data_IF_208070028779
#
_entry.id   IF_208070028779
#
_cell.length_a   1.000
_cell.length_b   1.000
_cell.length_c   1.000
_cell.angle_alpha   90.00
_cell.angle_beta   90.00
_cell.angle_gamma   90.00
#
_symmetry.space_group_name_H-M   'P 1'
#
loop_
_entity.id
_entity.type
_entity.pdbx_description
1 polymer ?
#
# COMPACT_ATOMS: atom_id res chain seq x y z
N UNK A 1 -32.53 3.88 -20.26
CA UNK A 1 -31.60 2.93 -20.22
C UNK A 1 -30.83 2.31 -18.85
N UNK A 2 -31.54 1.37 -18.26
CA UNK A 2 -31.02 1.14 -16.80
C UNK A 2 -29.58 0.64 -16.62
N UNK A 3 -28.79 1.19 -16.13
CA UNK A 3 -27.17 0.97 -15.28
C UNK A 3 -27.67 0.09 -14.54
N UNK A 4 -27.48 -0.96 -14.44
CA UNK A 4 -27.13 -2.10 -13.34
C UNK A 4 -26.16 -1.63 -11.72
N UNK A 5 -26.34 -2.10 -10.61
CA UNK A 5 -26.25 -1.61 -9.57
C UNK A 5 -24.69 -1.26 -9.18
N UNK A 6 -23.86 -1.48 -9.97
CA UNK A 6 -22.11 -1.78 -10.23
C UNK A 6 -21.24 -1.87 -11.10
N UNK A 7 -22.40 -0.55 -12.30
CA UNK A 7 -21.76 0.16 -13.36
C UNK A 7 -20.82 1.56 -12.35
N UNK A 8 -19.41 1.33 -12.19
CA UNK A 8 -18.66 2.82 -11.55
C UNK A 8 -18.77 3.53 -13.07
N UNK A 9 -19.44 4.33 -13.06
CA UNK A 9 -19.55 5.67 -13.83
C UNK A 9 -18.37 5.85 -13.88
N UNK A 10 -17.64 6.05 -15.16
CA UNK A 10 -16.50 6.95 -15.75
C UNK A 10 -17.12 7.74 -16.69
N UNK A 11 -16.81 9.28 -16.25
CA UNK A 11 -17.39 10.34 -17.38
C UNK A 11 -15.37 10.63 -17.33
N UNK A 12 -15.29 10.70 -19.22
CA UNK A 12 -13.95 11.15 -19.59
C UNK A 12 -14.12 12.45 -20.42
N UNK A 13 -13.54 13.95 -19.31
CA UNK A 13 -13.65 14.84 -20.34
C UNK A 13 -12.29 15.22 -20.36
N UNK A 14 -11.83 15.60 -21.97
CA UNK A 14 -10.69 16.20 -22.49
C UNK A 14 -9.16 15.14 -21.39
N UNK A 15 -8.92 15.92 -20.48
CA UNK A 15 -7.46 15.52 -19.80
C UNK A 15 -7.47 14.77 -18.36
N UNK A 16 -9.42 14.91 -17.95
CA UNK A 16 -9.95 14.35 -16.97
C UNK A 16 -10.90 13.38 -17.00
N UNK A 17 -10.81 12.14 -15.87
CA UNK A 17 -12.01 10.80 -15.97
C UNK A 17 -11.99 11.41 -14.35
N UNK A 18 -13.50 11.35 -14.47
CA UNK A 18 -14.66 11.50 -12.46
C UNK A 18 -14.85 10.03 -12.77
N UNK A 19 -14.73 9.03 -11.37
CA UNK A 19 -14.69 8.15 -11.41
C UNK A 19 -15.75 7.82 -9.86
N UNK A 20 -16.44 7.04 -9.41
CA UNK A 20 -16.91 6.73 -8.24
C UNK A 20 -16.24 5.91 -7.69
N UNK A 21 -16.06 6.10 -5.82
CA UNK A 21 -16.16 4.86 -5.13
C UNK A 21 -16.52 5.08 -4.16
N UNK A 22 -17.00 3.92 -3.29
CA UNK A 22 -17.96 4.14 -1.97
C UNK A 22 -18.05 5.32 -1.78
N UNK A 23 -19.41 5.86 -2.89
CA UNK A 23 -20.10 6.76 -2.52
C UNK A 23 -19.40 8.35 -3.16
N UNK A 24 -17.66 8.24 -3.03
CA UNK A 24 -16.78 9.61 -3.26
C UNK A 24 -17.13 9.53 -5.08
N UNK A 25 -16.96 10.68 -4.96
CA UNK A 25 -16.20 11.10 -6.58
C UNK A 25 -15.05 11.73 -6.30
N UNK A 26 -14.15 10.66 -7.71
CA UNK A 26 -12.45 11.23 -7.55
C UNK A 26 -12.45 12.13 -8.83
N UNK A 27 -11.80 12.99 -9.19
CA UNK A 27 -11.60 13.92 -10.22
C UNK A 27 -9.84 13.03 -10.74
N UNK A 28 -9.82 12.36 -11.37
CA UNK A 28 -8.11 11.75 -12.07
C UNK A 28 -8.08 12.55 -12.71
N UNK A 29 -6.47 12.33 -13.68
CA UNK A 29 -5.77 12.49 -15.30
C UNK A 29 -6.74 11.18 -15.76
N UNK A 30 -7.07 11.80 -16.64
CA UNK A 30 -7.90 10.89 -17.98
C UNK A 30 -6.90 9.76 -18.44
N UNK A 31 -5.46 9.82 -18.11
CA UNK A 31 -4.70 8.56 -18.28
C UNK A 31 -3.53 8.86 -17.28
N UNK A 32 -4.18 7.75 -16.42
CA UNK A 32 -3.24 7.47 -14.94
C UNK A 32 -1.30 7.21 -15.58
N UNK A 33 -0.92 7.38 -14.72
CA UNK A 33 0.54 7.12 -15.34
C UNK A 33 0.60 5.69 -15.08
N UNK A 34 1.73 5.14 -15.34
CA UNK A 34 1.86 3.90 -14.98
C UNK A 34 2.60 3.61 -13.53
N UNK A 35 2.68 2.35 -12.98
CA UNK A 35 3.23 2.35 -11.53
C UNK A 35 4.72 2.17 -11.47
N UNK A 36 5.61 2.14 -10.72
CA UNK A 36 6.45 1.61 -10.91
C UNK A 36 6.15 0.01 -11.42
N UNK A 37 7.76 -0.23 -12.55
CA UNK A 37 7.47 -1.76 -12.51
C UNK A 37 8.19 -2.74 -11.95
N UNK A 38 9.89 -1.83 -11.63
CA UNK A 38 10.44 -2.21 -11.42
C UNK A 38 10.54 -2.49 -9.59
N UNK A 39 11.46 -3.76 -8.79
CA UNK A 39 11.11 -3.17 -7.53
C UNK A 39 12.63 -2.87 -7.11
N UNK A 40 12.43 -2.05 -6.22
CA UNK A 40 13.14 -1.02 -5.48
C UNK A 40 13.74 -1.91 -4.23
N UNK A 41 15.49 -1.88 -4.12
CA UNK A 41 15.83 -2.18 -2.69
C UNK A 41 15.86 -1.63 -1.66
N UNK A 42 15.73 -1.71 -0.37
CA UNK A 42 15.68 -0.98 0.64
C UNK A 42 17.05 -1.27 1.52
N UNK A 43 18.04 -0.81 1.32
CA UNK A 43 19.13 -0.93 2.35
C UNK A 43 18.86 -0.61 3.81
N UNK A 44 17.60 -0.24 4.09
CA UNK A 44 17.46 0.24 5.89
C UNK A 44 18.33 1.54 6.16
N UNK A 45 18.14 2.43 5.04
CA UNK A 45 17.70 4.48 5.19
C UNK A 45 16.93 4.24 5.64
N UNK A 46 16.90 5.11 7.01
CA UNK A 46 15.40 5.94 7.52
C UNK A 46 14.17 6.31 6.90
N UNK A 47 14.60 7.08 5.67
CA UNK A 47 13.87 7.28 4.27
C UNK A 47 14.15 6.69 3.10
N UNK A 48 13.36 6.24 1.90
CA UNK A 48 13.28 5.88 1.01
C UNK A 48 12.43 6.63 0.13
N UNK A 49 13.12 7.21 -0.94
CA UNK A 49 12.04 7.89 -2.06
C UNK A 49 11.73 6.84 -2.98
N UNK A 50 10.32 6.78 -3.27
CA UNK A 50 9.94 6.23 -4.23
C UNK A 50 9.51 6.95 -5.74
N UNK A 51 10.13 6.10 -6.46
CA UNK A 51 10.12 6.14 -8.29
C UNK A 51 8.63 7.16 -8.76
N UNK A 52 8.80 7.85 -9.52
CA UNK A 52 7.73 8.48 -10.44
C UNK A 52 6.81 9.22 -9.53
N UNK A 53 7.78 10.20 -8.38
CA UNK A 53 7.37 11.07 -7.51
C UNK A 53 5.94 10.29 -6.62
N UNK A 54 5.90 8.92 -6.26
CA UNK A 54 4.79 8.43 -5.48
C UNK A 54 5.09 8.36 -4.50
N UNK A 55 5.86 9.56 -3.51
CA UNK A 55 6.08 9.90 -1.99
C UNK A 55 7.51 9.33 -1.53
N UNK A 56 7.15 8.86 -0.19
CA UNK A 56 8.09 8.09 0.10
C UNK A 56 7.61 7.10 1.40
N UNK A 57 8.61 6.50 1.50
CA UNK A 57 8.45 5.87 2.64
C UNK A 57 9.76 5.64 3.82
N UNK A 58 9.04 5.61 5.10
CA UNK A 58 9.85 6.29 6.15
C UNK A 58 9.71 4.83 7.46
N UNK A 59 10.75 4.34 7.85
CA UNK A 59 10.67 3.44 9.01
C UNK A 59 10.69 4.58 10.43
N UNK A 60 9.34 3.82 11.11
CA UNK A 60 9.45 4.34 12.27
C UNK A 60 9.80 3.29 13.57
N UNK A 61 10.08 3.23 14.74
CA UNK A 61 10.32 2.14 15.64
C UNK A 61 9.15 2.25 16.20
N UNK A 62 8.42 1.10 16.36
CA UNK A 62 7.35 0.28 16.85
C UNK A 62 7.52 -1.04 17.46
N UNK A 63 6.41 -1.39 18.17
CA UNK A 63 6.61 -2.66 19.23
C UNK A 63 6.28 -3.74 18.38
N UNK A 64 6.01 -3.41 17.14
CA UNK A 64 5.89 -4.56 16.19
C UNK A 64 5.99 -4.23 14.77
N UNK A 65 6.56 -4.71 13.77
CA UNK A 65 7.18 -4.70 12.52
C UNK A 65 8.59 -5.58 11.64
N UNK A 66 9.03 -4.77 10.98
CA UNK A 66 10.10 -5.55 10.42
C UNK A 66 10.88 -5.17 11.37
N UNK A 67 11.62 -6.75 11.68
CA UNK A 67 12.43 -6.53 12.74
C UNK A 67 14.05 -6.03 11.98
N UNK A 68 14.87 -5.79 13.22
CA UNK A 68 16.23 -5.10 12.45
C UNK A 68 17.20 -5.52 11.83
N UNK A 69 17.61 -7.27 12.08
CA UNK A 69 18.40 -8.32 11.03
C UNK A 69 18.14 -8.17 9.98
N UNK A 70 16.39 -7.71 9.39
CA UNK A 70 15.95 -8.15 7.85
C UNK A 70 16.68 -7.23 6.61
N UNK A 71 17.15 -5.97 7.80
CA UNK A 71 18.05 -4.70 7.11
C UNK A 71 19.22 -5.02 6.80
N UNK A 72 19.88 -5.69 7.45
CA UNK A 72 21.14 -5.86 7.79
C UNK A 72 21.43 -6.84 6.57
N UNK A 73 20.68 -7.76 7.08
CA UNK A 73 20.54 -9.00 5.07
C UNK A 73 20.08 -8.63 4.50
N UNK A 74 19.68 -6.97 3.85
CA UNK A 74 19.20 -6.50 2.84
C UNK A 74 18.41 -7.56 2.12
N UNK A 75 17.40 -7.96 2.66
CA UNK A 75 15.92 -8.29 2.47
C UNK A 75 15.24 -7.93 2.13
N UNK A 76 15.11 -6.41 2.60
CA UNK A 76 14.20 -5.65 2.07
C UNK A 76 13.93 -5.19 0.81
N UNK A 77 12.65 -5.09 0.04
CA UNK A 77 12.50 -4.65 -0.98
C UNK A 77 10.80 -4.27 -1.16
N UNK A 78 10.89 -3.05 -2.56
CA UNK A 78 9.17 -2.66 -2.17
C UNK A 78 9.04 -2.94 -4.06
N UNK A 79 7.86 -3.38 -3.64
CA UNK A 79 7.31 -3.74 -4.73
C UNK A 79 5.70 -3.17 -5.51
N UNK A 80 5.45 -3.09 -6.40
CA UNK A 80 4.25 -2.71 -7.05
C UNK A 80 2.99 -3.73 -7.36
N UNK A 81 3.81 -5.21 -7.57
CA UNK A 81 2.77 -6.09 -8.25
C UNK A 81 1.60 -6.73 -7.45
N UNK A 82 0.57 -6.45 -7.68
CA UNK A 82 -0.51 -7.45 -6.88
C UNK A 82 -0.91 -7.74 -6.97
N UNK A 83 -0.83 -9.02 -8.16
CA UNK A 83 -1.68 -10.24 -8.55
C UNK A 83 -0.97 -11.59 -7.43
N UNK A 84 -1.79 -12.10 -7.35
CA UNK A 84 -1.48 -13.21 -6.19
C UNK A 84 -0.67 -13.07 -5.32
N UNK A 85 -0.26 -11.70 -4.30
CA UNK A 85 -0.13 -11.77 -3.68
C UNK A 85 -0.62 -12.04 -2.42
N UNK A 86 -0.22 -12.24 -1.17
CA UNK A 86 -1.39 -12.93 -0.16
C UNK A 86 -0.03 -11.88 1.35
N UNK A 87 -1.28 -11.49 2.23
CA UNK A 87 -0.33 -11.33 3.65
C UNK A 87 -0.71 -11.94 4.62
N UNK A 88 0.13 -12.74 5.24
CA UNK A 88 0.10 -13.55 6.95
C UNK A 88 -0.43 -12.14 7.54
N UNK A 89 -1.71 -12.52 8.53
CA UNK A 89 -1.77 -11.93 9.30
C UNK A 89 -1.34 -11.85 10.53
N UNK A 90 -0.74 -10.89 11.31
CA UNK A 90 -0.01 -11.21 12.63
C UNK A 90 -0.87 -11.71 13.29
N UNK A 91 -0.25 -12.58 14.68
CA UNK A 91 -0.88 -13.11 15.47
C UNK A 91 -1.91 -14.30 14.56
N UNK A 92 -0.78 -15.41 14.16
CA UNK A 92 -1.82 -16.55 13.61
C UNK A 92 -3.13 -16.09 13.12
N UNK A 93 -3.50 -15.22 12.14
CA UNK A 93 -4.95 -15.34 11.94
C UNK A 93 -5.46 -15.18 11.27
N UNK A 94 -4.41 -16.64 10.07
CA UNK A 94 -4.10 -16.80 8.72
C UNK A 94 -3.88 -15.85 7.36
N UNK A 95 -3.95 -16.10 6.05
CA UNK A 95 -3.79 -15.23 5.72
C UNK A 95 -4.65 -14.81 4.76
N UNK A 96 -4.79 -13.52 4.18
CA UNK A 96 -5.83 -12.78 3.38
C UNK A 96 -5.05 -12.09 2.06
N UNK A 97 -5.73 -12.26 0.75
CA UNK A 97 -5.22 -11.88 -0.71
C UNK A 97 -5.31 -10.28 -0.24
N UNK A 98 -4.20 -9.60 -0.98
CA UNK A 98 -3.94 -8.57 -1.20
C UNK A 98 -5.34 -7.28 -1.54
N UNK A 99 -5.75 -7.74 -2.42
CA UNK A 99 -7.11 -7.58 -3.17
C UNK A 99 -8.59 -7.32 -2.22
N UNK A 100 -8.67 -8.57 -1.19
CA UNK A 100 -9.44 -8.43 -0.07
C UNK A 100 -9.05 -7.65 1.28
N UNK A 101 -7.83 -6.86 1.44
CA UNK A 101 -7.11 -5.89 2.31
C UNK A 101 -7.40 -4.70 1.25
N UNK A 102 -7.04 -4.64 0.05
CA UNK A 102 -7.36 -3.21 -0.42
C UNK A 102 -9.09 -2.81 -0.31
N UNK A 103 -9.62 -4.08 -0.61
CA UNK A 103 -11.12 -3.83 -0.72
C UNK A 103 -12.00 -3.42 0.93
N UNK A 104 -11.02 -3.88 2.01
CA UNK A 104 -11.59 -3.66 3.30
C UNK A 104 -11.07 -2.37 3.95
N UNK A 105 -9.70 -2.22 3.85
CA UNK A 105 -9.45 -0.81 3.70
C UNK A 105 -10.23 0.56 2.86
N UNK A 106 -11.14 0.31 2.02
CA UNK A 106 -11.20 0.86 1.06
C UNK A 106 -10.42 1.58 0.11
N UNK A 107 -9.31 1.00 -0.36
CA UNK A 107 -8.67 1.53 -1.44
C UNK A 107 -9.11 1.25 -2.95
N UNK A 108 -9.18 2.80 -3.66
CA UNK A 108 -9.96 2.56 -4.99
C UNK A 108 -9.25 1.78 -5.69
N UNK A 109 -9.60 0.91 -6.50
CA UNK A 109 -9.21 0.23 -7.67
C UNK A 109 -7.88 0.28 -8.49
N UNK A 110 -8.04 1.89 -9.03
CA UNK A 110 -6.99 2.58 -9.42
C UNK A 110 -5.71 3.18 -8.75
N UNK A 111 -5.96 3.16 -7.37
CA UNK A 111 -5.07 3.50 -6.30
C UNK A 111 -4.14 2.28 -5.85
N UNK A 112 -5.03 1.28 -5.97
CA UNK A 112 -3.93 -0.50 -5.71
C UNK A 112 -2.98 -0.56 -6.58
N UNK A 113 -2.55 -0.09 -8.21
CA UNK A 113 -1.57 -0.56 -8.70
C UNK A 113 -0.34 0.38 -7.94
N UNK A 114 -0.25 1.35 -7.39
CA UNK A 114 0.63 2.26 -6.56
C UNK A 114 0.98 2.55 -5.54
N UNK A 115 0.32 0.91 -4.63
CA UNK A 115 0.35 0.54 -3.28
C UNK A 115 1.94 0.01 -2.95
N UNK A 116 2.73 0.89 -2.25
CA UNK A 116 4.14 -0.09 -2.23
C UNK A 116 4.03 -1.20 -1.35
N UNK A 117 5.04 -2.27 -1.54
CA UNK A 117 4.38 -3.30 -0.95
C UNK A 117 6.11 -3.70 -0.72
N UNK A 118 5.89 -3.66 0.82
CA UNK A 118 7.26 -3.94 1.39
C UNK A 118 7.31 -5.53 2.00
N UNK A 119 8.75 -5.99 0.97
CA UNK A 119 8.45 -7.58 1.43
C UNK A 119 9.81 -8.02 2.13
N UNK A 120 9.79 -8.47 2.53
CA UNK A 120 11.35 -9.72 3.64
C UNK A 120 11.81 -10.90 2.82
N UNK A 121 12.63 -10.61 1.69
CA UNK A 121 12.91 -11.97 0.98
C UNK A 121 11.39 -11.65 -0.16
N UNK A 122 11.20 -13.10 0.21
CA UNK A 122 9.44 -13.38 -0.78
C UNK A 122 8.58 -13.24 0.16
N UNK A 123 8.17 -13.05 1.50
CA UNK A 123 7.08 -12.92 2.08
C UNK A 123 6.82 -11.10 2.43
N UNK A 124 5.44 -10.58 2.11
CA UNK A 124 5.00 -9.60 2.07
C UNK A 124 4.82 -9.02 3.88
N UNK A 125 5.74 -7.88 4.02
CA UNK A 125 5.56 -7.54 5.38
C UNK A 125 4.40 -6.21 5.87
N UNK A 126 4.48 -6.01 4.67
CA UNK A 126 3.90 -4.79 5.07
C UNK A 126 2.91 -3.78 3.68
N UNK A 127 2.22 -2.93 4.40
CA UNK A 127 1.62 -2.78 3.04
C UNK A 127 0.97 -1.00 3.38
N UNK A 128 1.70 -0.43 3.96
CA UNK A 128 2.15 0.83 3.98
C UNK A 128 0.47 1.84 4.17
N UNK A 129 -0.20 2.35 5.07
CA UNK A 129 -1.40 2.77 4.76
C UNK A 129 -2.27 1.90 5.08
N UNK A 130 -2.33 0.84 4.70
CA UNK A 130 -3.72 -0.44 4.66
C UNK A 130 -3.66 -1.89 5.51
N UNK A 131 -2.30 -2.49 5.55
CA UNK A 131 -2.22 -3.30 6.70
C UNK A 131 -0.16 -4.07 6.84
N UNK A 132 0.11 -4.29 8.28
CA UNK A 132 0.78 -5.00 8.72
C UNK A 132 0.54 -6.88 9.01
N UNK A 133 1.81 -6.88 7.90
CA UNK A 133 1.55 -8.53 7.84
C UNK A 133 2.86 -8.83 8.53
N UNK A 134 2.62 -10.38 8.72
CA UNK A 134 3.48 -11.27 9.66
C UNK A 134 4.56 -10.98 9.36
N UNK A 135 5.94 -10.25 10.05
CA UNK A 135 7.26 -10.57 9.81
C UNK A 135 7.59 -11.23 9.96
N UNK A 136 9.01 -12.02 9.62
CA UNK A 136 9.93 -12.59 10.98
C UNK A 136 9.99 -12.41 12.21
N UNK A 137 10.02 -13.41 13.11
CA UNK A 137 9.87 -12.80 14.77
C UNK A 137 11.37 -12.22 14.92
N UNK A 138 11.27 -11.32 15.56
CA UNK A 138 12.70 -10.81 16.11
C UNK A 138 13.68 -12.20 16.77
N UNK A 139 15.31 -11.93 16.33
CA UNK A 139 16.19 -12.73 16.96
C UNK A 139 16.99 -12.40 18.56
N UNK A 140 16.12 -11.12 19.11
CA UNK A 140 16.38 -10.55 20.41
C UNK A 140 15.60 -9.49 21.41
N UNK A 141 15.71 -8.52 21.94
CA UNK A 141 15.14 -7.11 21.99
C UNK A 141 15.58 -6.15 21.02
N UNK A 142 15.77 -6.58 19.43
CA UNK A 142 16.00 -5.82 18.62
C UNK A 142 14.98 -4.98 18.41
N UNK A 143 15.24 -3.91 17.76
CA UNK A 143 14.05 -2.86 17.34
C UNK A 143 13.54 -3.08 16.05
N UNK A 144 12.01 -3.17 16.08
CA UNK A 144 11.14 -3.35 15.01
C UNK A 144 10.30 -2.24 14.23
N UNK A 145 10.17 -2.24 13.49
CA UNK A 145 10.57 -0.79 12.64
C UNK A 145 8.69 -1.08 11.34
N UNK A 146 7.68 -0.10 11.84
CA UNK A 146 6.44 0.05 11.47
C UNK A 146 6.94 1.16 9.71
N UNK A 147 6.45 0.43 8.62
CA UNK A 147 6.36 1.83 7.45
C UNK A 147 5.10 2.54 7.24
N UNK A 148 5.69 3.44 7.09
CA UNK A 148 4.65 4.52 6.60
C UNK A 148 4.84 4.96 5.55
N UNK A 149 3.98 5.36 4.44
CA UNK A 149 4.15 5.58 3.22
C UNK A 149 3.50 7.10 3.45
N UNK A 150 4.41 8.37 3.30
CA UNK A 150 4.29 9.74 3.53
C UNK A 150 4.47 10.63 1.75
N UNK A 151 3.99 12.05 1.97
CA UNK A 151 4.34 12.57 0.97
C UNK A 151 3.43 12.21 -0.54
N UNK A 152 2.46 12.03 -0.18
CA UNK A 152 1.22 10.86 -1.23
C UNK A 152 1.14 11.57 -2.34
N UNK A 153 0.95 11.65 -3.15
CA UNK A 153 0.49 12.34 -4.54
C UNK A 153 -0.84 12.55 -3.93
N UNK A 154 -1.57 14.10 -4.52
CA UNK A 154 -3.08 14.45 -4.50
C UNK A 154 -4.03 13.49 -5.10
N UNK A 155 -3.40 12.90 -5.99
CA UNK A 155 -4.48 12.18 -6.52
C UNK A 155 -4.40 10.27 -6.16
N UNK A 156 -3.65 10.06 -5.35
CA UNK A 156 -3.04 8.88 -4.60
C UNK A 156 -3.58 9.17 -2.90
N UNK A 157 -4.48 10.30 -2.57
CA UNK A 157 -4.56 10.41 -1.03
C UNK A 157 -6.35 9.84 -1.45
N UNK A 158 -6.29 8.96 -0.88
CA UNK A 158 -7.82 8.61 -0.03
C UNK A 158 -8.08 8.70 1.32
N UNK A 159 -8.65 9.34 1.34
CA UNK A 159 -9.11 10.07 2.92
C UNK A 159 -9.09 8.65 3.70
N UNK A 160 -8.29 8.45 4.70
CA UNK A 160 -8.95 7.12 6.36
C UNK A 160 -9.91 8.34 6.72
N UNK A 161 -11.04 8.11 6.21
CA UNK A 161 -12.02 8.27 6.93
C UNK A 161 -11.70 7.46 8.81
N UNK A 162 -11.40 8.47 9.42
CA UNK A 162 -10.87 8.16 11.07
C UNK A 162 -12.24 8.07 11.34
N UNK A 163 -12.73 7.25 11.36
CA UNK A 163 -14.53 7.32 11.97
C UNK A 163 -14.31 8.44 13.54
N UNK A 164 -15.09 9.55 12.97
CA UNK A 164 -15.27 10.46 14.25
C UNK A 164 -16.46 9.10 14.88
N UNK A 165 -16.38 8.73 16.29
CA UNK A 165 -16.71 7.82 17.04
C UNK A 165 -16.45 8.20 18.38
N UNK A 166 -17.48 9.04 19.59
CA UNK A 166 -18.54 9.71 19.17
C UNK A 166 -18.77 10.91 19.56
#
# INVERSE_FOLDING_TARGET
>A
EAAGPDAAPRLDWEEAALRRYRDRLWLLPRALPRPPAEPLAWSGEEVLALPRGSGRLRRRLAATGVPGHCWEQGLVTVRWQLAGVRCRLPGGRGSRSLRKLCQAAGVPPWVRPWLPLVFVGDALAAVPGVAACEAPAPQAEEPCWEIVWEERPDWLQFEEETDGIP
#
